data_IF_952726740882
#
_entry.id   IF_952726740882
#
_cell.length_a   1.000
_cell.length_b   1.000
_cell.length_c   1.000
_cell.angle_alpha   90.00
_cell.angle_beta   90.00
_cell.angle_gamma   90.00
#
_symmetry.space_group_name_H-M   'P 1'
#
loop_
_entity.id
_entity.type
_entity.pdbx_description
1 polymer ?
#
# COMPACT_ATOMS: atom_id res chain seq x y z
N UNK A 1 -1.68 3.55 -2.07
CA UNK A 1 -2.14 3.98 -0.53
C UNK A 1 -2.91 5.14 -0.90
N UNK A 2 -4.02 5.22 -0.26
CA UNK A 2 -5.37 6.03 -0.03
C UNK A 2 -5.31 7.99 -0.30
N UNK A 3 -3.93 8.07 0.66
CA UNK A 3 -3.55 9.42 1.41
C UNK A 3 -2.45 10.06 0.69
N UNK A 4 -1.09 8.99 0.22
CA UNK A 4 -0.15 9.70 0.36
C UNK A 4 0.89 9.31 1.46
N UNK A 5 0.49 9.82 2.27
CA UNK A 5 0.76 10.55 3.51
C UNK A 5 0.13 9.86 4.85
N UNK A 6 0.62 9.69 5.81
CA UNK A 6 0.03 8.63 6.76
C UNK A 6 -1.01 9.42 7.43
N UNK A 7 -2.35 8.80 7.92
CA UNK A 7 -3.69 8.98 8.77
C UNK A 7 -3.30 9.66 10.19
N UNK A 8 -2.31 9.28 10.49
CA UNK A 8 -2.44 9.67 12.06
C UNK A 8 -0.96 10.27 11.87
N UNK A 9 -0.84 11.59 12.44
CA UNK A 9 0.18 12.30 12.13
C UNK A 9 0.93 12.98 13.66
N UNK A 10 1.28 12.19 14.58
CA UNK A 10 1.64 12.22 16.20
C UNK A 10 3.31 12.10 16.01
N UNK A 11 3.55 13.43 16.46
CA UNK A 11 5.36 13.54 16.66
C UNK A 11 5.67 13.00 17.91
N UNK A 12 4.91 12.53 18.82
CA UNK A 12 4.91 11.71 20.20
C UNK A 12 3.42 10.77 20.47
N UNK A 13 3.68 10.13 21.53
CA UNK A 13 2.82 8.58 21.70
C UNK A 13 1.37 9.54 22.32
N UNK A 14 1.79 11.07 23.08
CA UNK A 14 0.67 11.40 23.07
C UNK A 14 -0.36 12.36 21.68
N UNK A 15 0.54 12.83 20.92
CA UNK A 15 0.09 13.20 20.27
C UNK A 15 -0.53 12.22 18.95
N UNK A 16 -0.29 11.00 18.93
CA UNK A 16 -0.62 10.10 18.08
C UNK A 16 -1.56 9.33 18.60
N UNK A 17 -1.96 9.61 20.12
CA UNK A 17 -3.22 9.27 20.52
C UNK A 17 -4.98 10.31 20.25
N UNK A 18 -3.78 11.10 20.27
CA UNK A 18 -5.23 12.58 19.62
C UNK A 18 -5.56 12.71 18.17
N UNK A 19 -4.73 12.59 17.77
CA UNK A 19 -4.92 12.20 16.56
C UNK A 19 -6.02 11.26 15.63
N UNK A 20 -5.31 9.77 16.49
CA UNK A 20 -6.63 8.80 16.37
C UNK A 20 -7.91 8.76 17.00
N UNK A 21 -7.77 9.82 17.99
CA UNK A 21 -8.79 10.51 18.55
C UNK A 21 -9.63 11.72 17.77
N UNK A 22 -8.79 12.31 16.99
CA UNK A 22 -8.94 13.64 15.55
C UNK A 22 -10.15 12.46 14.54
N UNK A 23 -9.34 11.51 14.63
CA UNK A 23 -10.17 10.96 13.38
C UNK A 23 -11.64 10.23 13.89
N UNK A 24 -10.77 9.35 14.80
CA UNK A 24 -12.08 8.27 15.15
C UNK A 24 -13.46 8.77 15.84
N UNK A 25 -13.18 9.70 16.43
CA UNK A 25 -13.80 10.49 18.01
C UNK A 25 -13.15 9.78 19.05
N UNK A 26 -13.68 10.39 20.47
CA UNK A 26 -13.28 9.78 21.68
C UNK A 26 -13.78 8.53 21.91
N UNK A 27 -13.19 7.19 22.30
CA UNK A 27 -13.45 6.31 22.39
C UNK A 27 -14.23 6.10 23.75
N UNK A 28 -15.55 5.15 23.77
CA UNK A 28 -16.17 4.70 24.84
C UNK A 28 -15.43 4.06 26.15
N UNK A 29 -16.02 4.18 27.09
CA UNK A 29 -15.57 3.34 28.32
C UNK A 29 -15.57 2.11 28.30
N UNK A 30 -16.30 0.86 27.58
CA UNK A 30 -16.40 -0.34 27.22
C UNK A 30 -15.08 -0.47 25.76
N UNK A 31 -15.54 0.56 24.93
CA UNK A 31 -13.94 0.91 24.18
C UNK A 31 -12.73 0.48 24.91
N UNK A 32 -12.34 1.92 26.13
CA UNK A 32 -11.33 1.23 26.84
C UNK A 32 -10.74 0.19 27.37
N UNK A 33 -12.14 -0.16 27.80
CA UNK A 33 -12.17 -1.61 28.54
C UNK A 33 -11.43 -2.65 27.76
N UNK A 34 -11.94 -2.73 26.69
CA UNK A 34 -11.56 -3.78 25.74
C UNK A 34 -10.43 -3.88 25.24
N UNK A 35 -9.23 -2.73 25.24
CA UNK A 35 -8.15 -2.33 24.82
C UNK A 35 -7.88 -2.47 25.83
N UNK A 36 -7.68 -2.88 27.39
CA UNK A 36 -7.11 -3.23 28.66
C UNK A 36 -7.33 -4.57 28.56
N UNK A 37 -8.22 -5.50 28.32
CA UNK A 37 -8.69 -6.96 28.73
C UNK A 37 -8.06 -7.32 27.38
N UNK A 38 -8.02 -6.86 26.25
CA UNK A 38 -6.42 -7.31 25.21
C UNK A 38 -5.27 -7.75 26.06
N UNK A 39 -5.05 -7.23 27.36
CA UNK A 39 -3.10 -7.50 27.57
C UNK A 39 -2.34 -6.36 27.06
N UNK A 40 -2.88 -6.17 25.77
CA UNK A 40 -1.07 -5.30 25.16
C UNK A 40 -1.38 -3.85 25.11
N UNK A 41 -2.68 -2.83 25.38
CA UNK A 41 -2.71 -1.54 25.74
C UNK A 41 -2.15 -0.86 26.62
N UNK A 42 -1.22 -0.45 27.00
CA UNK A 42 -0.36 0.25 28.16
C UNK A 42 -0.92 1.39 27.97
N UNK A 43 -1.12 2.05 27.09
CA UNK A 43 -1.82 3.43 27.06
C UNK A 43 -3.38 3.64 26.86
N UNK A 44 -4.14 2.49 27.25
CA UNK A 44 -5.72 2.83 27.74
C UNK A 44 -5.86 4.06 28.55
N UNK A 45 -5.35 4.01 29.67
CA UNK A 45 -5.62 5.31 30.68
C UNK A 45 -5.12 6.45 30.13
N UNK A 46 -4.25 6.66 29.05
CA UNK A 46 -4.30 7.93 28.53
C UNK A 46 -5.38 8.07 27.50
N UNK A 47 -6.07 7.05 26.49
CA UNK A 47 -7.48 7.14 25.86
C UNK A 47 -8.25 7.60 26.91
N UNK A 48 -8.21 6.74 27.94
CA UNK A 48 -9.28 7.45 29.42
C UNK A 48 -9.67 9.03 29.64
N UNK A 49 -8.38 9.38 29.53
CA UNK A 49 -8.40 11.10 29.66
C UNK A 49 -8.56 11.65 28.34
N UNK A 50 -9.05 10.84 27.26
CA UNK A 50 -8.81 11.60 26.21
C UNK A 50 -10.63 11.85 25.74
N UNK A 51 -11.14 10.56 26.46
CA UNK A 51 -12.62 9.99 26.30
C UNK A 51 -13.53 10.96 26.93
N UNK A 52 -12.75 11.88 28.22
CA UNK A 52 -13.16 13.18 28.81
C UNK A 52 -13.30 14.32 28.05
N UNK A 53 -13.02 14.35 26.79
CA UNK A 53 -13.13 15.79 25.88
C UNK A 53 -14.11 15.35 24.81
N UNK A 54 -15.48 14.13 25.24
CA UNK A 54 -16.39 13.99 24.04
C UNK A 54 -16.45 14.71 22.75
N UNK A 55 -15.66 14.33 21.95
CA UNK A 55 -15.48 14.39 20.69
C UNK A 55 -15.84 13.51 19.54
N UNK A 56 -16.76 14.22 18.81
CA UNK A 56 -17.51 13.18 17.14
C UNK A 56 -16.40 12.69 16.82
N UNK A 57 -16.48 11.32 15.72
CA UNK A 57 -15.92 11.05 14.53
C UNK A 57 -15.37 12.18 13.27
N UNK A 58 -14.74 12.15 12.80
CA UNK A 58 -14.61 12.86 11.74
C UNK A 58 -15.16 11.34 10.72
N UNK A 59 -16.12 12.36 9.77
CA UNK A 59 -16.03 11.42 8.47
C UNK A 59 -15.11 10.84 7.65
N UNK A 60 -15.34 9.98 6.76
CA UNK A 60 -14.53 9.04 6.34
C UNK A 60 -13.92 9.55 5.40
N UNK A 61 -15.09 10.31 4.58
CA UNK A 61 -15.01 11.32 3.14
C UNK A 61 -14.35 12.13 3.32
N UNK A 62 -14.07 13.14 4.81
CA UNK A 62 -13.05 14.39 5.00
C UNK A 62 -11.36 13.53 4.91
N UNK A 63 -11.64 12.33 5.78
CA UNK A 63 -10.36 11.99 6.41
C UNK A 63 -9.62 11.52 4.88
N UNK A 64 -10.68 10.93 3.52
CA UNK A 64 -9.93 10.16 2.67
C UNK A 64 -10.61 10.15 1.84
N UNK A 65 -10.54 12.21 1.09
CA UNK A 65 -11.32 13.16 -0.10
C UNK A 65 -11.50 12.13 -1.21
N UNK A 66 -10.15 11.64 -1.51
CA UNK A 66 -9.59 10.87 -2.73
C UNK A 66 -10.84 9.86 -3.01
N UNK A 67 -11.11 9.18 -2.01
CA UNK A 67 -11.76 8.19 -2.28
C UNK A 67 -13.70 8.74 -1.41
N UNK A 68 -13.69 9.55 -1.38
CA UNK A 68 -15.24 10.24 -0.84
C UNK A 68 -16.63 9.52 -2.29
N UNK A 69 -16.42 9.49 -3.24
CA UNK A 69 -17.18 9.04 -3.99
C UNK A 69 -17.37 6.97 -3.73
N UNK A 70 -16.13 7.11 -3.50
CA UNK A 70 -15.89 4.71 -3.30
C UNK A 70 -16.22 4.57 -1.74
N UNK A 71 -17.62 4.43 -1.46
CA UNK A 71 -18.23 4.00 -0.36
C UNK A 71 -17.45 2.11 -0.18
N UNK A 72 -17.23 1.60 -0.96
CA UNK A 72 -16.45 0.33 -0.73
C UNK A 72 -15.14 0.24 -0.28
N UNK A 73 -14.14 1.55 -0.71
CA UNK A 73 -13.06 1.71 0.15
C UNK A 73 -13.17 2.39 1.34
N UNK A 74 -14.35 2.97 1.72
CA UNK A 74 -13.96 3.69 2.82
C UNK A 74 -14.43 2.18 3.65
N UNK A 75 -15.56 1.91 3.63
CA UNK A 75 -15.94 0.97 4.67
C UNK A 75 -15.08 -0.10 5.30
N UNK A 76 -13.61 -0.09 4.48
CA UNK A 76 -12.48 -0.99 5.11
C UNK A 76 -11.96 -0.29 5.88
N UNK A 77 -11.13 1.01 5.64
CA UNK A 77 -10.71 1.17 6.84
C UNK A 77 -11.58 1.79 8.20
N UNK A 78 -13.24 1.82 8.52
CA UNK A 78 -13.70 1.70 9.10
C UNK A 78 -13.58 0.57 9.89
N UNK A 79 -14.15 -0.57 9.04
CA UNK A 79 -14.17 -1.59 9.59
C UNK A 79 -12.79 -2.19 10.31
N UNK A 80 -11.46 -1.65 9.71
CA UNK A 80 -10.33 -2.20 10.08
C UNK A 80 -9.86 -1.25 11.57
N UNK A 81 -10.14 0.31 11.49
CA UNK A 81 -9.49 1.00 12.37
C UNK A 81 -10.65 1.73 13.66
N UNK A 82 -10.88 0.22 14.18
CA UNK A 82 -11.56 0.07 15.52
C UNK A 82 -10.89 0.25 17.15
N UNK A 83 -11.54 0.79 17.84
CA UNK A 83 -10.74 0.95 19.28
C UNK A 83 -10.83 -0.63 19.64
N UNK A 84 -11.88 -1.07 19.79
CA UNK A 84 -12.23 -2.64 20.44
C UNK A 84 -11.37 -3.51 19.02
N UNK A 85 -10.50 -4.25 19.80
CA UNK A 85 -9.44 -5.38 19.09
C UNK A 85 -10.45 -6.00 18.46
N UNK A 86 -11.75 -6.57 19.11
CA UNK A 86 -12.67 -8.05 18.87
C UNK A 86 -13.80 -7.44 17.42
N UNK A 87 -14.03 -6.09 17.53
CA UNK A 87 -14.55 -5.50 16.15
C UNK A 87 -13.70 -5.34 15.12
N UNK A 88 -12.67 -5.24 15.01
CA UNK A 88 -11.77 -5.29 13.65
C UNK A 88 -11.86 -6.53 13.18
N UNK A 89 -12.08 -5.99 11.60
CA UNK A 89 -12.14 -7.02 10.63
C UNK A 89 -11.03 -7.79 10.29
N UNK A 90 -11.75 -9.22 10.48
CA UNK A 90 -10.54 -10.11 10.46
C UNK A 90 -10.09 -10.48 9.02
N UNK A 91 -8.79 -10.80 8.55
CA UNK A 91 -8.31 -10.45 7.51
C UNK A 91 -8.41 -11.07 6.22
N UNK A 92 -9.24 -12.64 6.53
CA UNK A 92 -9.84 -13.48 5.75
C UNK A 92 -11.07 -12.82 5.06
N UNK A 93 -11.79 -11.84 6.36
CA UNK A 93 -13.32 -11.19 5.79
C UNK A 93 -12.91 -9.77 4.84
N UNK A 94 -11.69 -9.24 5.36
CA UNK A 94 -11.46 -7.88 4.66
C UNK A 94 -11.32 -8.07 2.76
N UNK A 95 -10.25 -9.40 3.00
CA UNK A 95 -10.62 -9.83 1.54
C UNK A 95 -11.76 -9.85 0.47
N UNK A 96 -12.80 -10.43 1.42
CA UNK A 96 -14.15 -11.09 0.92
C UNK A 96 -14.85 -9.28 0.32
N UNK A 97 -14.07 -7.89 0.75
CA UNK A 97 -14.92 -6.69 0.47
C UNK A 97 -15.08 -6.71 -1.48
N UNK A 98 -16.12 -5.77 -1.47
CA UNK A 98 -16.43 -5.14 -2.80
C UNK A 98 -15.21 -4.54 -3.55
N UNK A 99 -14.59 -3.97 -2.77
CA UNK A 99 -13.20 -2.72 -3.23
C UNK A 99 -12.37 -4.12 -3.80
N UNK A 100 -12.38 -5.07 -3.43
CA UNK A 100 -11.30 -6.21 -3.94
C UNK A 100 -12.15 -6.89 -5.19
N UNK A 101 -13.24 -7.09 -5.78
CA UNK A 101 -13.77 -7.11 -6.59
C UNK A 101 -13.58 -6.91 -8.16
N UNK A 102 -12.65 -5.69 -7.95
CA UNK A 102 -12.22 -5.00 -9.16
C UNK A 102 -10.67 -5.34 -9.26
N UNK A 103 -10.13 -5.58 -8.25
CA UNK A 103 -8.65 -6.52 -8.63
C UNK A 103 -8.82 -6.89 -10.18
N UNK A 104 -9.38 -7.81 -10.71
CA UNK A 104 -9.15 -8.77 -11.82
C UNK A 104 -9.89 -7.92 -13.35
N UNK A 105 -10.16 -6.72 -12.68
CA UNK A 105 -10.34 -5.89 -13.75
C UNK A 105 -9.21 -4.48 -14.48
N UNK A 106 -8.13 -4.28 -13.28
CA UNK A 106 -6.82 -3.54 -13.23
C UNK A 106 -6.36 -3.85 -14.80
N UNK A 107 -5.80 -2.81 -15.47
CA UNK A 107 -5.18 -2.84 -16.62
C UNK A 107 -3.64 -3.38 -16.09
N UNK A 108 -3.13 -3.18 -15.02
CA UNK A 108 -1.74 -3.71 -14.73
C UNK A 108 -1.89 -5.42 -14.61
N UNK A 109 -0.51 -5.98 -14.50
CA UNK A 109 -0.68 -7.46 -14.49
C UNK A 109 -0.60 -7.63 -12.74
N UNK A 110 -1.54 -8.18 -12.14
CA UNK A 110 -1.66 -8.72 -11.19
C UNK A 110 -0.20 -10.12 -10.93
N UNK A 111 0.23 -9.43 -9.83
CA UNK A 111 0.95 -10.88 -9.67
C UNK A 111 0.35 -12.60 -9.02
N UNK A 112 1.32 -13.17 -9.75
CA UNK A 112 0.42 -14.63 -9.83
C UNK A 112 0.35 -15.19 -8.92
N UNK A 113 1.23 -14.66 -7.56
CA UNK A 113 1.00 -15.36 -6.67
C UNK A 113 -0.70 -14.63 -5.33
N UNK A 114 -0.58 -13.94 -5.64
CA UNK A 114 -1.76 -12.94 -4.88
C UNK A 114 -2.88 -13.94 -4.52
N UNK A 115 -3.40 -14.81 -5.14
CA UNK A 115 -4.45 -15.74 -5.38
C UNK A 115 -4.05 -17.38 -4.75
N UNK A 116 -2.66 -17.70 -4.31
CA UNK A 116 -2.32 -18.77 -4.26
C UNK A 116 -2.52 -19.15 -2.29
N UNK A 117 -3.23 -19.10 -2.15
CA UNK A 117 -3.72 -19.19 -0.54
C UNK A 117 -3.22 -20.79 -0.61
N UNK A 118 -2.79 -20.87 0.72
CA UNK A 118 -2.53 -22.73 1.72
C UNK A 118 -3.64 -23.02 1.92
N UNK A 119 -3.38 -24.46 2.60
CA UNK A 119 -4.44 -24.94 2.96
C UNK A 119 -5.11 -24.23 4.41
N UNK A 120 -3.67 -23.98 5.07
CA UNK A 120 -3.44 -23.36 6.86
C UNK A 120 -4.35 -21.74 6.36
N UNK A 121 -3.96 -20.96 5.72
CA UNK A 121 -4.78 -19.57 5.16
C UNK A 121 -6.17 -19.84 5.06
N UNK A 122 -6.50 -20.71 4.49
CA UNK A 122 -7.90 -21.11 4.16
C UNK A 122 -8.69 -21.82 5.22
N UNK A 123 -7.47 -22.45 6.06
CA UNK A 123 -8.51 -23.30 7.28
C UNK A 123 -9.36 -22.38 8.16
N UNK A 124 -8.86 -21.13 8.58
CA UNK A 124 -9.62 -20.04 9.39
C UNK A 124 -10.52 -19.47 8.77
N UNK A 125 -10.97 -19.57 7.37
CA UNK A 125 -11.79 -19.20 6.54
C UNK A 125 -12.82 -19.94 6.61
N UNK A 126 -14.50 -19.15 6.84
CA UNK A 126 -15.11 -19.44 6.52
C UNK A 126 -15.81 -19.86 5.18
N UNK A 127 -16.49 -20.67 5.17
CA UNK A 127 -17.01 -21.16 3.54
C UNK A 127 -17.59 -20.33 2.71
N UNK A 128 -18.04 -19.45 3.30
CA UNK A 128 -18.92 -18.10 2.07
C UNK A 128 -17.24 -17.80 1.86
N UNK A 129 -16.22 -17.47 2.33
CA UNK A 129 -15.09 -16.81 2.41
C UNK A 129 -13.95 -17.77 0.98
N UNK A 130 -13.95 -19.24 1.17
CA UNK A 130 -13.23 -20.01 0.62
C UNK A 130 -13.93 -19.78 -0.70
N UNK A 131 -15.29 -19.45 -0.92
CA UNK A 131 -15.95 -19.99 -2.18
C UNK A 131 -15.61 -18.47 -3.17
N UNK A 132 -15.40 -17.17 -2.41
CA UNK A 132 -15.41 -15.68 -2.97
C UNK A 132 -13.47 -16.22 -3.47
N UNK A 133 -12.70 -16.24 -1.90
CA UNK A 133 -11.34 -16.48 -2.87
C UNK A 133 -10.54 -17.33 -3.80
N UNK A 134 -11.83 -18.73 -4.33
CA UNK A 134 -11.43 -19.27 -5.20
C UNK A 134 -12.06 -18.58 -6.39
N UNK A 135 -13.05 -17.86 -6.09
CA UNK A 135 -13.46 -17.64 -7.49
C UNK A 135 -12.88 -16.53 -7.68
N UNK A 136 -12.32 -15.54 -6.96
CA UNK A 136 -11.09 -14.55 -7.69
C UNK A 136 -10.08 -14.88 -8.30
N UNK A 137 -9.64 -16.12 -7.45
CA UNK A 137 -8.42 -17.13 -8.47
C UNK A 137 -8.92 -17.16 -9.74
N UNK A 138 -9.91 -17.91 -9.55
CA UNK A 138 -10.22 -18.67 -11.11
C UNK A 138 -9.94 -16.79 -12.15
N UNK A 139 -10.67 -15.92 -11.72
CA UNK A 139 -10.67 -15.08 -12.50
C UNK A 139 -9.19 -14.55 -12.90
N UNK A 140 -8.77 -14.37 -12.04
CA UNK A 140 -7.17 -13.79 -12.00
C UNK A 140 -6.16 -14.94 -13.15
N UNK A 141 -6.82 -15.97 -12.69
CA UNK A 141 -5.84 -17.08 -13.63
C UNK A 141 -6.18 -17.11 -14.96
N UNK A 142 -7.82 -16.78 -15.25
CA UNK A 142 -8.21 -16.66 -16.88
C UNK A 142 -7.62 -15.73 -17.44
N UNK A 143 -7.22 -14.38 -16.60
CA UNK A 143 -6.92 -13.50 -17.39
C UNK A 143 -5.19 -13.33 -17.34
N UNK A 144 -4.52 -14.22 -16.92
CA UNK A 144 -2.96 -14.51 -17.17
C UNK A 144 -2.92 -14.84 -18.40
N UNK A 145 -2.66 -14.54 -19.53
CA UNK A 145 -1.72 -15.09 -20.60
C UNK A 145 -0.65 -15.79 -20.44
N UNK A 146 -0.14 -17.28 -20.97
CA UNK A 146 0.85 -17.71 -21.00
C UNK A 146 1.83 -16.91 -21.12
N UNK A 147 2.52 -16.53 -19.69
CA UNK A 147 3.83 -15.52 -19.91
C UNK A 147 5.26 -16.91 -20.71
N UNK A 148 5.24 -16.62 -22.03
CA UNK A 148 6.45 -17.71 -22.54
C UNK A 148 7.97 -16.43 -21.65
N UNK A 149 8.54 -17.46 -21.32
CA UNK A 149 9.68 -17.39 -20.36
C UNK A 149 11.01 -17.30 -20.94
N UNK A 150 10.33 -18.23 -22.32
CA UNK A 150 11.84 -18.27 -23.72
C UNK A 150 11.67 -16.51 -24.37
N UNK A 151 10.57 -15.92 -24.28
CA UNK A 151 10.67 -14.68 -25.54
C UNK A 151 11.78 -13.92 -24.98
N UNK A 152 11.95 -13.46 -23.85
CA UNK A 152 13.08 -12.45 -23.40
C UNK A 152 14.35 -12.52 -23.49
N UNK A 153 14.93 -13.35 -23.95
CA UNK A 153 16.21 -13.64 -23.84
C UNK A 153 16.72 -13.44 -25.02
N UNK A 154 16.32 -12.79 -26.07
CA UNK A 154 16.83 -12.48 -27.23
C UNK A 154 17.19 -11.23 -28.24
N UNK A 155 16.85 -10.47 -27.52
CA UNK A 155 17.23 -9.02 -27.38
C UNK A 155 18.25 -8.15 -26.74
N UNK A 156 19.30 -9.03 -26.85
CA UNK A 156 20.43 -7.86 -26.04
C UNK A 156 21.68 -8.25 -27.20
N UNK A 157 22.17 -7.59 -28.19
CA UNK A 157 22.57 -7.71 -29.06
C UNK A 157 22.71 -6.62 -30.06
N UNK A 158 23.66 -6.32 -30.84
CA UNK A 158 23.90 -4.51 -31.13
C UNK A 158 23.13 -3.68 -30.37
N UNK A 159 23.97 -2.73 -29.77
CA UNK A 159 24.81 -1.94 -30.61
C UNK A 159 25.88 -1.51 -29.58
N UNK A 160 27.28 -1.82 -28.97
CA UNK A 160 28.57 -0.88 -28.24
C UNK A 160 29.64 -0.97 -29.26
N UNK A 161 30.14 -0.95 -30.66
CA UNK A 161 31.18 -1.44 -30.84
C UNK A 161 31.51 -0.23 -31.37
N UNK A 162 30.84 1.32 -31.01
CA UNK A 162 30.96 2.49 -31.63
C UNK A 162 31.75 3.17 -30.85
N UNK A 163 32.55 3.11 -29.71
CA UNK A 163 33.06 3.63 -28.80
C UNK A 163 34.50 3.49 -28.38
N UNK A 164 35.26 3.04 -29.13
CA UNK A 164 36.53 2.72 -29.42
C UNK A 164 37.96 3.08 -30.05
N UNK A 165 36.81 4.08 -31.20
CA UNK A 165 37.78 5.07 -32.60
C UNK A 165 37.95 6.57 -32.04
N UNK A 166 37.38 6.61 -31.41
CA UNK A 166 37.27 8.18 -30.84
C UNK A 166 38.51 8.48 -30.20
N UNK A 167 39.13 7.57 -29.05
CA UNK A 167 40.49 7.72 -28.72
C UNK A 167 41.86 7.63 -29.05
N UNK A 168 42.12 7.80 -30.03
CA UNK A 168 43.19 7.43 -31.32
C UNK A 168 44.30 8.13 -31.68
N UNK A 169 42.97 9.43 -32.20
CA UNK A 169 43.95 10.76 -32.75
C UNK A 169 43.98 11.74 -32.03
N UNK A 170 44.63 11.39 -31.36
CA UNK A 170 45.42 13.00 -29.70
C UNK A 170 47.23 12.16 -29.45
N UNK A 171 47.78 11.83 -30.64
CA UNK A 171 49.77 12.28 -30.27
C UNK A 171 49.67 12.35 -32.09
N UNK A 172 50.75 13.53 -31.35
CA UNK A 172 51.99 14.13 -32.94
C UNK A 172 50.65 14.78 -33.87
N UNK A 173 51.34 15.77 -34.47
CA UNK A 173 52.28 16.56 -34.81
C UNK A 173 52.25 18.10 -34.74
N UNK A 174 53.28 18.51 -34.57
CA UNK A 174 54.26 20.30 -34.74
C UNK A 174 55.19 19.92 -36.08
N UNK A 175 55.16 20.88 -36.91
CA UNK A 175 55.59 22.16 -36.48
C UNK A 175 55.25 23.69 -37.29
N UNK A 176 55.89 24.67 -36.96
CA UNK A 176 56.22 26.06 -37.85
C UNK A 176 54.92 26.21 -39.01
N UNK A 177 54.86 27.49 -39.47
CA UNK A 177 55.36 29.14 -38.99
C UNK A 177 54.51 29.92 -39.60
N UNK A 178 54.65 31.66 -39.53
CA UNK A 178 55.09 32.15 -38.54
C UNK A 178 54.06 33.78 -39.30
N UNK A 179 54.65 34.66 -38.57
CA UNK A 179 54.56 36.42 -38.74
C UNK A 179 53.01 36.74 -38.15
N UNK A 180 53.35 37.96 -37.66
CA UNK A 180 52.79 39.75 -37.66
C UNK A 180 51.47 39.64 -37.21
N UNK A 181 50.67 40.67 -36.93
CA UNK A 181 51.58 42.09 -36.52
C UNK A 181 50.96 42.64 -35.00
N UNK A 182 52.02 43.56 -34.14
CA UNK A 182 51.85 44.55 -33.28
C UNK A 182 51.73 46.16 -34.05
N UNK A 183 50.77 46.53 -33.17
CA UNK A 183 51.29 47.81 -32.40
C UNK A 183 50.41 47.85 -31.01
#
# INVERSE_FOLDING_TARGET
MMLGRPLFTGESSWGQMYEIVRALGTPTLEEVEAMQAGGDCRLAGHFAKLAELERPASAWEELLPAFAEERQALELPESLLSFDPAKRLHPAVAMRSSFFQHLPDDPNPLPLNLVDFSEEELSTCDTMAKKKLWALRHMVQARSPFIDTESVGKRAGYDEEESRDAKRRRVGERPVDDLNDIP
#
